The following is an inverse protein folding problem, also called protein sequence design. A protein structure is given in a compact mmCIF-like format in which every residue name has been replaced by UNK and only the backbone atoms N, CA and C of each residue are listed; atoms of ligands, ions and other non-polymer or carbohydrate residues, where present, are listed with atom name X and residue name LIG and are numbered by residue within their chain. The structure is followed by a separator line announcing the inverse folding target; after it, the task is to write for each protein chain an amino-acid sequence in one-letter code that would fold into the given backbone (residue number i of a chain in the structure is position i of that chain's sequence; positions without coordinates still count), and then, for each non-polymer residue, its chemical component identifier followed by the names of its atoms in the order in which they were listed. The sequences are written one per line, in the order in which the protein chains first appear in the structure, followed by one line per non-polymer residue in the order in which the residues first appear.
data_IF_608393635432
#
_entry.id   IF_608393635432
#
_cell.length_a   1.000
_cell.length_b   1.000
_cell.length_c   1.000
_cell.angle_alpha   90.00
_cell.angle_beta   90.00
_cell.angle_gamma   90.00
#
_symmetry.space_group_name_H-M   'P 1'
#
loop_
_entity.id
_entity.type
_entity.pdbx_description
1 polymer ?
#
# COMPACT_ATOMS: atom_id res chain seq x y z
N UNK A 1 -34.18 -16.02 -12.56
CA UNK A 1 -33.75 -15.73 -11.04
C UNK A 1 -34.31 -14.30 -10.73
N UNK A 2 -33.95 -14.58 -9.70
CA UNK A 2 -34.12 -12.73 -9.12
C UNK A 2 -33.39 -12.15 -9.86
N UNK A 3 -33.90 -10.94 -10.51
CA UNK A 3 -32.59 -9.77 -10.77
C UNK A 3 -31.79 -8.86 -10.41
N UNK A 4 -31.95 -9.17 -9.02
CA UNK A 4 -30.97 -8.63 -7.44
C UNK A 4 -29.42 -9.30 -8.04
N UNK A 5 -29.89 -11.12 -8.00
CA UNK A 5 -29.30 -12.06 -7.63
C UNK A 5 -28.23 -11.68 -9.06
N UNK A 6 -29.05 -11.79 -10.72
CA UNK A 6 -28.56 -11.84 -11.71
C UNK A 6 -27.24 -10.48 -11.55
N UNK A 7 -27.70 -9.15 -11.46
CA UNK A 7 -27.37 -7.81 -11.11
C UNK A 7 -25.96 -7.91 -10.39
N UNK A 8 -25.59 -8.63 -8.52
CA UNK A 8 -24.77 -8.66 -7.49
C UNK A 8 -23.59 -9.73 -8.66
N UNK A 9 -24.09 -10.75 -9.47
CA UNK A 9 -23.23 -11.61 -9.71
C UNK A 9 -22.50 -11.33 -11.22
N UNK A 10 -23.22 -10.45 -11.81
CA UNK A 10 -22.46 -9.50 -13.32
C UNK A 10 -21.67 -8.96 -12.53
N UNK A 11 -21.69 -8.00 -11.58
CA UNK A 11 -20.93 -6.85 -10.84
C UNK A 11 -19.37 -7.28 -10.31
N UNK A 12 -19.70 -8.62 -10.33
CA UNK A 12 -18.23 -9.63 -9.94
C UNK A 12 -17.49 -10.65 -10.57
N UNK A 13 -18.36 -10.22 -11.72
CA UNK A 13 -17.53 -11.04 -13.41
C UNK A 13 -18.07 -12.76 -13.46
N UNK A 14 -19.71 -12.82 -12.70
CA UNK A 14 -19.84 -14.16 -12.78
C UNK A 14 -21.06 -14.44 -13.55
N UNK A 15 -21.43 -15.61 -14.67
CA UNK A 15 -22.88 -15.53 -14.84
C UNK A 15 -23.68 -16.33 -14.24
N UNK A 16 -24.53 -15.35 -14.26
CA UNK A 16 -25.80 -16.03 -13.04
C UNK A 16 -26.61 -17.16 -13.27
N UNK A 17 -26.80 -17.53 -14.25
CA UNK A 17 -27.31 -19.01 -15.19
C UNK A 17 -26.45 -20.26 -14.62
N UNK A 18 -24.47 -20.06 -14.60
CA UNK A 18 -24.07 -21.01 -14.01
C UNK A 18 -23.97 -21.15 -12.68
N UNK A 19 -23.70 -19.68 -11.65
CA UNK A 19 -23.10 -19.66 -10.48
C UNK A 19 -24.40 -19.91 -9.69
N UNK A 20 -25.81 -19.19 -9.88
CA UNK A 20 -27.03 -19.58 -9.16
C UNK A 20 -27.16 -20.80 -8.35
N UNK A 21 -26.84 -21.98 -9.13
CA UNK A 21 -27.31 -23.80 -9.07
C UNK A 21 -26.15 -24.22 -8.50
N UNK A 22 -24.52 -23.26 -8.69
CA UNK A 22 -23.21 -23.94 -8.23
C UNK A 22 -23.50 -24.52 -6.94
N UNK A 23 -23.38 -25.76 -6.53
CA UNK A 23 -22.49 -25.79 -5.22
C UNK A 23 -21.58 -24.97 -4.51
N UNK A 24 -21.42 -24.84 -3.52
CA UNK A 24 -20.33 -23.89 -2.49
C UNK A 24 -19.02 -24.70 -2.62
N UNK A 25 -18.85 -25.82 -2.15
CA UNK A 25 -18.07 -27.01 -2.52
C UNK A 25 -17.51 -27.20 -4.27
N UNK A 26 -17.99 -26.72 -4.77
CA UNK A 26 -17.20 -26.73 -6.40
C UNK A 26 -17.05 -25.60 -6.80
N UNK A 27 -16.64 -24.12 -6.47
CA UNK A 27 -16.24 -22.82 -6.60
C UNK A 27 -14.87 -23.25 -6.06
N UNK A 28 -14.14 -22.27 -6.94
CA UNK A 28 -12.59 -22.10 -6.45
C UNK A 28 -12.48 -21.21 -5.32
N UNK A 29 -11.15 -20.86 -5.15
CA UNK A 29 -11.44 -19.58 -3.83
C UNK A 29 -11.59 -18.42 -4.44
N UNK A 30 -11.16 -18.13 -5.56
CA UNK A 30 -11.69 -16.27 -6.05
C UNK A 30 -13.49 -16.52 -6.54
N UNK A 31 -13.79 -17.50 -6.82
CA UNK A 31 -15.24 -17.51 -7.02
C UNK A 31 -15.90 -17.36 -5.94
N UNK A 32 -15.70 -18.44 -4.87
CA UNK A 32 -16.24 -17.85 -3.48
C UNK A 32 -15.82 -16.87 -3.18
N UNK A 33 -15.21 -16.52 -3.00
CA UNK A 33 -14.69 -14.36 -2.90
C UNK A 33 -15.83 -13.73 -3.47
N UNK A 34 -15.60 -13.76 -4.83
CA UNK A 34 -16.61 -13.06 -5.24
C UNK A 34 -18.17 -13.83 -5.04
N UNK A 35 -18.44 -14.47 -5.28
CA UNK A 35 -19.83 -14.98 -4.88
C UNK A 35 -20.06 -14.04 -3.31
N UNK A 36 -19.32 -14.36 -2.12
CA UNK A 36 -19.50 -13.58 -0.93
C UNK A 36 -19.61 -12.27 -1.37
N UNK A 37 -19.02 -11.47 -1.77
CA UNK A 37 -19.30 -10.38 -1.76
C UNK A 37 -20.39 -10.04 -2.55
N UNK A 38 -21.05 -10.90 -3.97
CA UNK A 38 -21.87 -10.93 -4.18
C UNK A 38 -23.43 -10.47 -3.49
N UNK A 39 -23.21 -11.46 -2.35
CA UNK A 39 -24.42 -11.65 -1.71
C UNK A 39 -24.19 -10.71 -0.68
N UNK A 40 -23.33 -9.61 -0.12
CA UNK A 40 -23.15 -8.65 0.65
C UNK A 40 -24.01 -7.31 -0.44
N UNK A 41 -23.28 -7.16 -1.49
CA UNK A 41 -23.42 -6.25 -2.31
C UNK A 41 -25.32 -6.36 -2.68
N UNK A 42 -25.81 -7.65 -2.54
CA UNK A 42 -27.32 -7.32 -2.82
C UNK A 42 -28.09 -6.69 -2.02
N UNK A 43 -27.80 -6.56 -0.87
CA UNK A 43 -28.44 -6.19 0.19
C UNK A 43 -28.28 -4.16 0.50
N UNK A 44 -27.42 -3.74 -0.53
CA UNK A 44 -27.10 -2.69 -1.32
C UNK A 44 -26.95 -1.63 0.20
N UNK A 45 -25.27 -2.22 0.86
CA UNK A 45 -25.47 -1.90 2.03
C UNK A 45 -24.56 -0.89 2.10
N UNK A 46 -25.26 0.41 3.20
CA UNK A 46 -24.15 1.64 3.62
C UNK A 46 -22.90 2.15 3.98
N UNK A 47 -22.40 0.46 4.68
CA UNK A 47 -21.10 -0.01 5.17
C UNK A 47 -20.66 -0.83 4.65
N UNK A 48 -19.91 -1.54 4.02
CA UNK A 48 -19.07 -2.63 3.22
C UNK A 48 -17.70 -2.99 3.87
N UNK A 49 -17.91 -3.92 5.38
CA UNK A 49 -16.61 -4.39 5.37
C UNK A 49 -15.81 -5.13 4.77
N UNK A 50 -14.66 -5.20 3.87
CA UNK A 50 -14.28 -6.35 3.62
C UNK A 50 -12.30 -6.74 4.41
N UNK A 51 -12.85 -7.92 4.95
CA UNK A 51 -11.24 -8.19 5.93
C UNK A 51 -10.62 -9.56 4.77
N UNK A 52 -9.78 -8.89 4.43
CA UNK A 52 -8.03 -9.48 3.26
C UNK A 52 -9.27 -10.13 1.43
N UNK A 53 -9.60 -9.17 1.31
CA UNK A 53 -10.37 -9.70 0.11
C UNK A 53 -9.72 -9.97 -0.96
N UNK A 54 -8.30 -10.11 -1.29
CA UNK A 54 -7.57 -10.30 -2.31
C UNK A 54 -6.60 -11.11 -1.45
N UNK A 55 -7.03 -11.89 -0.39
CA UNK A 55 -5.99 -12.93 -0.07
C UNK A 55 -6.03 -14.28 -1.31
N UNK A 56 -5.36 -15.01 -1.91
CA UNK A 56 -5.08 -16.16 -2.10
C UNK A 56 -6.06 -16.24 -3.37
N UNK A 57 -5.99 -15.26 -3.82
CA UNK A 57 -7.01 -15.11 -5.27
C UNK A 57 -5.75 -14.61 -6.19
N UNK A 58 -6.11 -14.58 -7.74
CA UNK A 58 -5.20 -14.31 -8.91
C UNK A 58 -5.62 -12.70 -8.93
N UNK A 59 -4.88 -12.39 -9.67
CA UNK A 59 -5.01 -10.66 -9.77
C UNK A 59 -6.38 -10.20 -11.17
N UNK A 60 -6.81 -11.51 -11.68
CA UNK A 60 -8.32 -10.58 -12.49
C UNK A 60 -9.17 -10.50 -11.27
N UNK A 61 -9.58 -12.04 -10.13
CA UNK A 61 -10.43 -11.97 -9.29
C UNK A 61 -10.48 -10.73 -8.71
N UNK A 62 -8.78 -10.20 -7.90
CA UNK A 62 -8.88 -9.23 -7.10
C UNK A 62 -9.30 -7.98 -7.60
N UNK A 63 -9.03 -7.62 -9.09
CA UNK A 63 -9.68 -6.29 -9.97
C UNK A 63 -11.03 -6.82 -10.16
N UNK A 64 -11.89 -8.00 -10.57
CA UNK A 64 -13.30 -7.95 -10.52
C UNK A 64 -14.09 -7.24 -8.68
N UNK A 65 -13.27 -7.58 -8.07
CA UNK A 65 -13.62 -7.15 -6.11
C UNK A 65 -13.18 -5.73 -6.36
N UNK A 66 -12.25 -5.47 -6.47
CA UNK A 66 -11.91 -3.58 -6.71
C UNK A 66 -12.87 -3.35 -7.61
N UNK A 67 -13.18 -3.26 -8.72
CA UNK A 67 -13.96 -3.01 -9.76
C UNK A 67 -15.92 -3.26 -9.03
N UNK A 68 -15.99 -4.21 -8.34
CA UNK A 68 -17.71 -4.39 -7.79
C UNK A 68 -17.56 -3.14 -6.36
N UNK A 69 -16.54 -3.09 -5.38
CA UNK A 69 -16.79 -2.46 -4.28
C UNK A 69 -16.55 -1.00 -4.94
N UNK A 70 -15.62 -0.57 -5.74
CA UNK A 70 -16.01 1.03 -6.05
C UNK A 70 -17.37 1.14 -7.37
N UNK A 71 -17.30 0.64 -7.76
CA UNK A 71 -18.98 0.58 -8.47
C UNK A 71 -20.06 0.64 -7.13
N UNK A 72 -20.51 -0.30 -6.37
CA UNK A 72 -21.31 0.01 -4.76
C UNK A 72 -20.95 1.58 -4.11
N UNK A 73 -19.72 1.89 -4.54
CA UNK A 73 -19.42 3.23 -3.33
C UNK A 73 -19.97 4.45 -4.47
N UNK A 74 -19.88 4.13 -5.89
CA UNK A 74 -20.41 5.32 -6.71
C UNK A 74 -21.50 5.45 -7.02
N UNK A 75 -22.42 4.22 -7.58
CA UNK A 75 -23.74 4.10 -7.43
C UNK A 75 -24.73 4.22 -5.94
N UNK A 76 -24.37 4.02 -5.06
CA UNK A 76 -25.23 3.31 -3.53
C UNK A 76 -24.33 4.97 -2.60
N UNK A 77 -23.02 5.24 -2.76
CA UNK A 77 -22.70 5.85 -1.70
C UNK A 77 -21.93 5.01 -0.26
N UNK A 78 -21.78 3.66 -0.64
CA UNK A 78 -21.37 2.62 0.10
C UNK A 78 -19.97 3.00 0.72
N UNK A 79 -19.79 3.26 2.01
CA UNK A 79 -18.90 3.29 3.04
C UNK A 79 -17.66 2.12 3.10
N UNK A 80 -16.61 2.26 2.16
CA UNK A 80 -15.67 0.89 2.15
C UNK A 80 -14.64 0.88 3.43
N UNK A 81 -14.99 0.05 4.15
CA UNK A 81 -13.87 -0.44 5.44
C UNK A 81 -13.31 -1.32 4.87
N UNK A 82 -11.61 -1.28 5.00
CA UNK A 82 -11.17 -2.70 4.43
C UNK A 82 -9.88 -2.52 5.16
N UNK A 83 -9.65 -4.12 5.47
CA UNK A 83 -8.09 -4.45 6.28
C UNK A 83 -7.72 -5.43 5.30
N UNK A 84 -6.21 -5.07 4.93
CA UNK A 84 -5.72 -5.59 4.22
C UNK A 84 -4.33 -5.42 3.96
N UNK A 85 -3.58 -6.18 3.49
CA UNK A 85 -1.62 -5.99 3.77
C UNK A 85 -1.22 -5.71 2.21
N UNK A 86 -1.95 -5.99 1.30
CA UNK A 86 -2.09 -5.59 0.07
C UNK A 86 -1.55 -4.03 -0.04
N UNK A 87 -0.93 -3.31 0.26
CA UNK A 87 -1.27 -2.04 -0.14
C UNK A 87 -1.13 -1.51 -1.40
N UNK A 88 -0.52 -2.05 -2.45
CA UNK A 88 -0.93 -1.68 -3.66
C UNK A 88 -2.33 -1.67 -4.04
N UNK A 89 -2.97 -2.80 -3.87
CA UNK A 89 -4.95 -2.91 -3.75
C UNK A 89 -5.70 -1.66 -2.74
N UNK A 90 -4.88 -1.50 -1.56
CA UNK A 90 -5.88 -0.56 -0.86
C UNK A 90 -5.39 0.90 -1.29
N UNK A 91 -4.07 1.30 -1.82
CA UNK A 91 -4.11 3.11 -2.07
C UNK A 91 -4.82 2.92 -3.60
N UNK A 92 -5.23 1.60 -4.69
CA UNK A 92 -6.19 1.42 -5.60
C UNK A 92 -7.75 1.56 -4.99
N UNK A 93 -7.71 1.52 -3.80
CA UNK A 93 -9.63 1.14 -3.84
C UNK A 93 -9.55 2.36 -2.68
N UNK A 94 -8.77 2.55 -1.37
CA UNK A 94 -9.19 3.83 -0.31
C UNK A 94 -8.57 4.93 -0.87
N UNK A 95 -9.66 6.12 -0.16
CA UNK A 95 -9.60 7.62 -0.10
C UNK A 95 -8.30 8.09 1.18
N UNK A 96 -8.62 6.58 2.06
CA UNK A 96 -7.55 7.25 3.60
C UNK A 96 -6.94 5.55 3.44
N UNK A 97 -5.80 5.48 3.57
CA UNK A 97 -5.28 4.64 4.66
C UNK A 97 -4.53 4.46 6.16
N UNK A 98 -5.00 3.53 6.61
CA UNK A 98 -4.46 4.19 8.09
C UNK A 98 -3.49 2.36 8.55
N UNK A 99 -2.78 2.48 9.35
CA UNK A 99 -1.89 1.34 9.75
C UNK A 99 -1.87 0.73 10.96
N UNK A 100 -2.40 -0.51 11.39
CA UNK A 100 -2.85 -1.01 12.63
C UNK A 100 -1.73 -1.71 12.74
N UNK A 101 -0.62 -1.41 13.73
CA UNK A 101 0.42 -1.84 14.58
C UNK A 101 0.56 -2.40 15.69
N UNK A 102 0.63 -3.72 16.25
CA UNK A 102 0.20 -4.27 17.46
C UNK A 102 -0.71 -3.84 18.80
N UNK A 103 -2.50 -4.08 17.44
CA UNK A 103 -3.79 -2.88 18.24
C UNK A 103 -3.71 -1.43 18.34
N UNK A 104 -2.61 -0.78 17.56
CA UNK A 104 -2.48 0.55 18.02
C UNK A 104 -2.97 1.51 16.52
N UNK A 105 -3.25 2.56 16.42
CA UNK A 105 -3.72 2.96 14.97
C UNK A 105 -2.67 3.73 14.98
N UNK A 106 -1.72 3.98 13.14
CA UNK A 106 -0.58 4.57 13.64
C UNK A 106 -0.51 5.47 11.59
N UNK A 107 -0.73 6.45 12.27
CA UNK A 107 -0.77 7.48 10.99
C UNK A 107 -1.62 7.22 10.18
N UNK A 108 -1.61 8.31 8.88
CA UNK A 108 -2.91 8.31 8.09
C UNK A 108 -1.91 8.73 6.94
N UNK A 109 -1.62 7.72 6.15
CA UNK A 109 -0.73 8.15 4.80
C UNK A 109 -0.09 7.21 4.47
N UNK A 110 0.74 7.06 3.42
CA UNK A 110 1.57 6.59 2.97
C UNK A 110 3.26 6.66 3.40
N UNK A 111 3.02 6.28 4.72
CA UNK A 111 4.13 6.39 5.66
C UNK A 111 4.75 5.14 5.22
N UNK A 112 6.48 5.13 5.25
CA UNK A 112 7.07 4.09 5.75
C UNK A 112 7.87 3.55 6.96
N UNK A 113 7.00 2.69 7.58
CA UNK A 113 7.40 2.16 8.65
C UNK A 113 8.39 0.84 8.39
N UNK A 114 9.24 1.19 9.41
CA UNK A 114 10.59 0.30 9.79
C UNK A 114 10.44 -0.28 11.02
N UNK A 115 10.53 -1.84 11.31
CA UNK A 115 10.54 -2.33 12.69
C UNK A 115 11.97 -2.48 12.90
N UNK A 116 12.24 -2.20 14.01
CA UNK A 116 13.45 -2.98 14.73
C UNK A 116 13.79 -4.44 14.10
N UNK A 117 14.40 -5.39 15.40
CA UNK A 117 15.51 -4.38 16.28
C UNK A 117 16.55 -3.71 15.47
N UNK A 118 16.78 -2.42 16.54
CA UNK A 118 17.84 -1.06 16.02
C UNK A 118 19.19 -1.57 16.84
N UNK A 119 20.17 -1.39 15.78
CA UNK A 119 21.63 -1.42 16.88
C UNK A 119 22.32 -0.03 16.79
N UNK A 120 23.31 0.57 17.48
CA UNK A 120 23.76 1.14 17.84
C UNK A 120 25.14 0.83 16.88
N UNK A 121 25.20 2.41 15.68
CA UNK A 121 25.96 2.26 15.13
C UNK A 121 26.89 3.79 15.38
N UNK A 122 27.78 3.68 13.95
CA UNK A 122 29.29 4.62 14.30
C UNK A 122 28.51 6.34 14.78
N UNK A 123 28.75 7.14 15.32
CA UNK A 123 28.31 9.00 15.15
C UNK A 123 27.14 8.69 15.78
N UNK A 124 26.39 8.05 16.84
CA UNK A 124 25.54 8.52 17.63
C UNK A 124 24.39 7.86 17.19
N UNK A 125 24.34 7.55 15.74
CA UNK A 125 23.21 7.00 15.14
C UNK A 125 23.11 5.96 14.89
N UNK A 126 21.49 5.37 15.11
CA UNK A 126 21.28 3.99 14.85
C UNK A 126 20.68 2.92 14.00
N UNK A 127 20.55 1.89 13.78
CA UNK A 127 20.20 1.78 12.02
C UNK A 127 20.04 0.02 12.22
N UNK A 128 19.18 0.13 11.34
CA UNK A 128 19.17 -1.41 10.90
C UNK A 128 19.79 -2.10 9.87
N UNK A 129 20.41 -3.02 9.44
CA UNK A 129 21.06 -3.51 8.47
C UNK A 129 19.89 -4.25 7.52
N UNK A 130 20.03 -4.09 5.96
CA UNK A 130 19.69 -4.66 5.23
C UNK A 130 20.01 -5.52 4.54
N UNK A 131 18.81 -7.09 3.90
CA UNK A 131 19.66 -7.57 3.41
C UNK A 131 20.36 -7.74 1.95
N UNK A 132 20.63 -6.30 1.49
CA UNK A 132 21.80 -6.41 0.81
C UNK A 132 23.40 -5.77 1.00
N UNK A 133 22.91 -5.42 2.53
CA UNK A 133 24.09 -4.60 3.09
C UNK A 133 23.96 -3.14 3.11
N UNK A 134 22.65 -2.82 3.15
CA UNK A 134 22.43 -1.38 3.51
C UNK A 134 21.71 -1.37 4.73
N UNK A 135 21.80 0.23 5.24
CA UNK A 135 21.52 0.44 6.63
C UNK A 135 20.41 1.07 6.58
N UNK A 136 19.15 0.92 6.96
CA UNK A 136 18.24 2.51 7.74
C UNK A 136 18.70 3.32 8.50
N UNK A 137 19.42 4.43 8.73
CA UNK A 137 19.54 5.25 9.98
C UNK A 137 18.62 5.80 10.52
N UNK A 138 18.97 6.11 11.94
CA UNK A 138 17.78 6.28 12.75
C UNK A 138 17.97 6.90 13.83
N UNK A 139 18.11 8.38 14.60
CA UNK A 139 18.29 8.50 15.60
C UNK A 139 18.37 7.48 16.91
N UNK A 140 18.72 7.48 17.81
CA UNK A 140 18.09 7.19 19.54
C UNK A 140 17.02 6.47 19.06
N UNK A 141 16.80 5.20 19.07
CA UNK A 141 14.85 5.06 19.60
C UNK A 141 14.47 4.77 20.59
N UNK A 142 13.49 4.95 20.96
CA UNK A 142 12.62 4.96 22.50
C UNK A 142 12.84 3.42 22.97
N UNK A 143 12.96 2.41 22.73
CA UNK A 143 13.19 0.80 22.68
C UNK A 143 13.79 0.43 21.42
N UNK A 144 14.31 -0.53 21.43
CA UNK A 144 15.01 -1.31 20.42
C UNK A 144 14.43 -1.98 19.85
N UNK A 145 12.87 -1.74 19.33
CA UNK A 145 12.01 -2.74 19.15
C UNK A 145 11.04 -1.48 18.48
N UNK A 146 11.14 -0.21 18.70
CA UNK A 146 10.43 0.46 18.27
C UNK A 146 10.17 0.96 16.52
N UNK A 147 9.23 1.46 16.18
CA UNK A 147 8.98 1.17 14.78
C UNK A 147 8.76 3.30 14.82
N UNK A 148 9.91 3.13 13.17
CA UNK A 148 10.35 4.12 13.04
C UNK A 148 9.46 4.13 12.09
N UNK A 149 8.86 5.54 11.45
CA UNK A 149 8.33 6.23 10.69
C UNK A 149 9.03 7.63 9.97
N UNK A 150 9.35 6.89 8.64
CA UNK A 150 9.75 7.88 7.26
C UNK A 150 8.72 8.77 6.58
N UNK A 151 8.50 9.92 6.92
CA UNK A 151 6.78 10.37 6.12
C UNK A 151 7.60 10.07 4.50
N UNK A 152 6.63 9.82 3.98
CA UNK A 152 6.57 9.43 2.06
C UNK A 152 7.24 11.08 1.36
N UNK A 153 6.85 11.86 2.11
CA UNK A 153 6.88 13.47 1.56
C UNK A 153 7.93 13.65 1.97
N UNK A 154 9.38 13.05 2.62
CA UNK A 154 10.21 13.43 3.28
C UNK A 154 11.68 12.72 2.27
N UNK A 155 10.96 11.85 1.73
CA UNK A 155 11.99 11.03 1.20
C UNK A 155 12.12 12.03 -0.58
N UNK A 156 13.55 11.97 -0.59
CA UNK A 156 13.81 12.71 -2.04
C UNK A 156 14.33 11.95 -3.01
N UNK A 157 14.74 11.93 -4.06
CA UNK A 157 15.17 11.37 -4.65
C UNK A 157 16.40 12.32 -5.02
N UNK A 158 17.87 11.67 -4.63
CA UNK A 158 18.86 12.49 -4.66
C UNK A 158 19.89 11.85 -5.62
N UNK A 159 21.18 12.33 -6.59
CA UNK A 159 22.17 12.01 -7.15
C UNK A 159 23.40 12.89 -6.33
N UNK A 160 24.50 12.29 -6.62
CA UNK A 160 25.78 12.92 -6.05
C UNK A 160 26.15 12.60 -4.57
N UNK A 161 27.14 13.45 -4.16
CA UNK A 161 27.49 12.97 -3.05
C UNK A 161 26.42 13.56 -1.59
N UNK A 162 26.17 13.09 -0.77
CA UNK A 162 25.17 13.34 0.54
C UNK A 162 25.33 14.88 1.33
N UNK A 163 24.44 15.61 1.54
CA UNK A 163 24.76 16.84 1.71
C UNK A 163 25.46 16.86 3.06
N UNK A 164 26.51 17.93 3.48
CA UNK A 164 27.14 18.17 4.16
C UNK A 164 27.18 18.55 5.52
N UNK A 165 26.08 19.08 5.39
CA UNK A 165 25.11 19.64 6.56
C UNK A 165 23.96 18.58 7.14
N UNK A 166 23.74 18.73 8.34
CA UNK A 166 22.58 17.59 8.86
C UNK A 166 23.12 16.19 8.79
N UNK A 167 21.83 15.12 9.35
CA UNK A 167 22.03 14.01 9.13
C UNK A 167 21.03 13.03 8.15
N UNK A 168 21.19 12.88 7.27
CA UNK A 168 21.05 12.66 5.65
C UNK A 168 21.61 11.13 5.81
N UNK A 169 20.34 10.46 5.32
CA UNK A 169 20.91 9.57 5.33
C UNK A 169 20.28 9.03 3.96
N UNK A 170 20.88 7.77 3.09
CA UNK A 170 20.43 7.22 1.46
C UNK A 170 20.19 5.78 1.21
N UNK A 171 19.00 5.57 0.99
CA UNK A 171 18.80 4.03 0.31
C UNK A 171 19.04 4.15 -1.04
N UNK A 172 19.33 2.83 -1.55
CA UNK A 172 19.87 2.69 -3.07
C UNK A 172 18.20 1.43 -3.49
N UNK A 173 17.64 1.83 -3.91
CA UNK A 173 16.23 0.95 -4.27
C UNK A 173 16.13 0.92 -5.82
N UNK A 174 15.12 0.04 -6.66
CA UNK A 174 14.92 -0.05 -7.81
C UNK A 174 13.08 0.26 -7.58
N UNK A 175 12.91 1.07 -8.39
CA UNK A 175 11.27 1.70 -8.95
C UNK A 175 10.48 1.00 -9.86
N UNK A 176 9.28 0.40 -8.70
CA UNK A 176 8.87 -0.45 -9.30
C UNK A 176 7.29 -0.13 -9.92
N UNK A 177 7.10 1.05 -9.23
CA UNK A 177 5.81 1.78 -9.70
C UNK A 177 5.88 3.24 -9.83
N UNK A 178 5.17 4.40 -10.52
CA UNK A 178 4.77 5.59 -10.61
C UNK A 178 3.44 5.50 -11.06
N UNK A 179 2.87 5.96 -9.83
CA UNK A 179 1.37 6.50 -10.01
C UNK A 179 0.69 8.09 -9.90
N UNK A 180 0.34 8.67 -10.50
CA UNK A 180 -0.32 9.81 -10.62
C UNK A 180 -0.92 10.26 -9.45
N UNK A 181 -1.07 10.94 -8.39
CA UNK A 181 -2.64 10.87 -7.58
C UNK A 181 -3.37 12.20 -8.20
N UNK A 182 -4.75 11.74 -8.32
CA UNK A 182 -5.58 12.58 -8.96
C UNK A 182 -5.69 14.10 -8.68
N UNK A 183 -5.80 14.12 -6.82
CA UNK A 183 -6.25 14.73 -5.37
C UNK A 183 -5.23 15.88 -5.73
N UNK A 184 -3.79 15.71 -5.28
CA UNK A 184 -2.74 16.91 -5.49
C UNK A 184 -2.02 16.86 -6.88
N UNK A 185 -2.09 15.83 -7.52
CA UNK A 185 -1.49 16.39 -9.12
C UNK A 185 0.47 15.68 -8.07
N UNK A 186 0.82 14.88 -7.80
CA UNK A 186 1.90 14.42 -7.19
C UNK A 186 1.68 12.89 -7.82
N UNK A 187 3.24 12.50 -7.91
CA UNK A 187 3.52 11.32 -8.30
C UNK A 187 3.97 10.25 -7.33
N UNK A 188 3.58 9.19 -6.92
CA UNK A 188 3.22 8.19 -5.79
C UNK A 188 4.64 7.00 -6.34
N UNK A 189 5.87 7.40 -6.10
CA UNK A 189 7.05 6.58 -6.56
C UNK A 189 6.69 5.21 -5.76
N UNK A 190 6.75 4.10 -5.91
CA UNK A 190 7.11 3.00 -4.91
C UNK A 190 8.25 2.55 -5.53
N UNK A 191 9.23 2.54 -4.78
CA UNK A 191 10.58 1.73 -4.55
C UNK A 191 10.82 0.31 -3.58
N UNK A 192 11.31 -0.12 -4.19
CA UNK A 192 11.77 -1.19 -3.61
C UNK A 192 13.20 -1.35 -3.36
N UNK A 193 13.32 -1.46 -1.81
CA UNK A 193 14.68 -1.45 -1.41
C UNK A 193 15.36 -2.21 -0.37
N UNK A 194 16.23 -2.99 -1.15
CA UNK A 194 15.98 -4.37 -0.77
C UNK A 194 15.21 -5.60 -0.70
N UNK A 195 14.61 -5.59 0.35
CA UNK A 195 13.26 -6.55 0.75
C UNK A 195 12.08 -5.86 0.44
N UNK A 196 12.44 -4.74 1.38
CA UNK A 196 11.33 -3.47 1.75
C UNK A 196 10.80 -2.48 0.93
N UNK A 197 9.59 -2.63 0.53
CA UNK A 197 8.64 -1.67 -0.08
C UNK A 197 8.77 -0.03 0.49
N UNK A 198 9.44 1.14 -0.20
CA UNK A 198 9.13 2.38 0.20
C UNK A 198 8.30 3.04 -0.47
N UNK A 199 8.09 3.54 -0.46
CA UNK A 199 6.87 5.17 -0.86
C UNK A 199 7.43 6.57 -0.81
N UNK A 200 7.74 7.13 -1.89
CA UNK A 200 8.17 8.60 -1.82
C UNK A 200 6.91 9.74 -2.99
N UNK A 201 6.96 10.53 -2.39
CA UNK A 201 5.58 11.65 -2.68
C UNK A 201 6.63 12.63 -4.16
N UNK A 202 6.90 12.45 -5.15
CA UNK A 202 7.26 13.00 -6.02
C UNK A 202 6.63 13.75 -6.77
N UNK A 203 7.27 15.47 -7.26
CA UNK A 203 6.64 16.19 -8.52
C UNK A 203 7.10 15.81 -9.74
N UNK A 204 6.24 15.95 -10.32
CA UNK A 204 6.47 15.93 -11.85
C UNK A 204 7.81 16.34 -12.67
N UNK A 205 8.53 17.44 -11.94
CA UNK A 205 9.65 17.92 -11.91
C UNK A 205 10.80 17.20 -11.85
N UNK A 206 11.01 16.46 -10.16
CA UNK A 206 11.67 15.35 -10.18
C UNK A 206 11.50 14.29 -10.72
N UNK A 207 10.74 13.86 -11.00
CA UNK A 207 10.45 12.52 -12.08
C UNK A 207 11.16 12.60 -13.60
N UNK A 208 10.90 14.28 -13.82
CA UNK A 208 11.51 14.30 -15.09
C UNK A 208 12.97 14.86 -15.05
N UNK A 209 13.73 15.16 -13.91
CA UNK A 209 14.70 15.90 -13.55
C UNK A 209 15.82 14.82 -13.33
N UNK A 210 15.54 13.83 -12.99
CA UNK A 210 16.08 12.15 -12.47
C UNK A 210 15.90 11.62 -13.15
N UNK A 211 14.50 11.41 -14.14
CA UNK A 211 14.60 10.50 -15.39
C UNK A 211 13.92 9.27 -14.46
N UNK A 212 12.97 9.47 -13.70
CA UNK A 212 12.83 8.28 -12.83
C UNK A 212 11.33 7.56 -13.62
N UNK A 213 12.06 6.46 -13.62
CA UNK A 213 10.22 5.23 -14.50
C UNK A 213 10.94 3.79 -13.86
N UNK A 214 9.95 3.20 -13.58
CA UNK A 214 10.02 1.89 -13.78
C UNK A 214 10.45 0.98 -13.36
N UNK A 215 11.86 0.22 -12.98
CA UNK A 215 12.55 -0.59 -13.36
C UNK A 215 13.92 0.34 -13.46
N UNK A 216 13.73 1.46 -12.76
CA UNK A 216 15.27 2.14 -12.54
C UNK A 216 15.55 2.30 -11.50
N UNK A 217 16.88 2.15 -11.19
CA UNK A 217 17.38 2.17 -9.43
C UNK A 217 17.65 3.77 -9.29
N UNK A 218 17.03 4.04 -8.24
CA UNK A 218 17.02 5.25 -7.27
C UNK A 218 18.10 5.48 -6.17
N UNK A 219 18.60 6.52 -5.62
CA UNK A 219 18.98 6.54 -4.72
C UNK A 219 17.92 7.75 -3.81
N UNK A 220 17.01 7.05 -2.99
CA UNK A 220 16.28 8.16 -1.89
C UNK A 220 17.10 8.70 -0.83
N UNK A 221 17.40 9.50 -0.46
CA UNK A 221 17.49 10.61 0.58
C UNK A 221 16.71 10.87 1.64
N UNK A 222 16.82 10.97 3.04
CA UNK A 222 15.85 11.21 4.10
C UNK A 222 16.82 12.37 4.99
N UNK A 223 16.23 13.01 5.92
CA UNK A 223 16.86 13.70 7.25
C UNK A 223 16.42 12.71 7.90
N UNK A 224 17.43 12.01 9.07
CA UNK A 224 17.40 11.15 10.26
C UNK A 224 16.47 12.09 11.33
N UNK A 225 16.73 13.25 11.29
CA UNK A 225 15.86 13.63 12.63
C UNK A 225 14.42 14.18 12.28
N UNK A 226 13.93 13.57 10.03
CA UNK A 226 12.86 13.81 10.48
C UNK A 226 12.22 12.47 10.58
N UNK A 227 13.08 11.49 11.07
CA UNK A 227 12.27 10.08 11.36
C UNK A 227 11.67 10.03 13.08
N UNK A 228 9.60 9.47 12.44
CA UNK A 228 8.65 9.66 14.04
C UNK A 228 9.18 8.06 14.79
N UNK A 229 8.89 8.32 15.93
CA UNK A 229 9.05 6.62 16.38
C UNK A 229 7.67 6.62 16.97
N UNK A 230 6.95 5.20 16.99
CA UNK A 230 5.85 4.63 17.49
C UNK A 230 6.30 3.43 18.68
#
# INVERSE_FOLDING_TARGET
LEPRIQTALSWVGLDAAEFAKRPSSALSGGEAQRVALAARLILKPEVLLLDEPTASIDALSAQLIKDAALKARSEWGTTLIIASHDWQWLYGVCDRVVHLVRGRLMGTGRENIVFGPWEQGANGLWGKALSDGQRILVQRPPDIFSAAVIDDAAIVPAEGPLPTRGHHARLSGLITRLALEKASGDIIGSVLVANLPFTATLTEAEVREHGLYPGRSVHLLYDVASVRWF
#
